data_IF_412171096275
#
_entry.id   IF_412171096275
#
_cell.length_a   1.000
_cell.length_b   1.000
_cell.length_c   1.000
_cell.angle_alpha   90.00
_cell.angle_beta   90.00
_cell.angle_gamma   90.00
#
_symmetry.space_group_name_H-M   'P 1'
#
loop_
_entity.id
_entity.type
_entity.pdbx_description
1 polymer ?
#
# COMPACT_ATOMS: atom_id res chain seq x y z
N UNK A 1 11.06 63.59 0.32
CA UNK A 1 11.14 61.89 -0.22
C UNK A 1 12.03 61.72 -0.77
N UNK A 2 12.51 60.85 -0.03
CA UNK A 2 13.40 59.48 -0.29
C UNK A 2 13.23 58.66 0.42
N UNK A 3 12.52 57.37 0.57
CA UNK A 3 11.83 56.51 1.31
C UNK A 3 12.47 55.12 0.83
N UNK A 4 13.39 54.94 1.30
CA UNK A 4 13.90 53.70 1.86
C UNK A 4 13.98 52.49 0.42
N UNK A 5 14.74 52.15 -0.44
CA UNK A 5 15.04 51.10 -1.31
C UNK A 5 15.72 50.70 -0.67
N UNK A 6 15.34 48.87 -0.38
CA UNK A 6 16.43 48.03 0.25
C UNK A 6 15.52 46.64 0.28
N UNK A 7 13.97 46.65 1.28
CA UNK A 7 13.61 45.48 1.51
C UNK A 7 12.05 45.18 1.21
N UNK A 8 11.65 45.03 -0.37
CA UNK A 8 10.75 44.64 -0.30
C UNK A 8 10.73 43.25 -1.90
N UNK A 9 11.27 42.23 -1.22
CA UNK A 9 10.57 40.94 -1.01
C UNK A 9 9.83 40.64 -1.77
N UNK A 10 10.80 39.20 -2.62
CA UNK A 10 10.74 38.33 -3.60
C UNK A 10 9.96 37.30 -2.69
N UNK A 11 8.62 37.52 -2.87
CA UNK A 11 7.73 36.66 -1.84
C UNK A 11 7.58 35.53 -2.88
N UNK A 12 8.56 34.21 -2.71
CA UNK A 12 8.13 33.29 -3.70
C UNK A 12 7.10 32.57 -3.09
N UNK A 13 5.73 33.07 -3.45
CA UNK A 13 4.50 32.19 -3.00
C UNK A 13 4.48 30.39 -3.61
N UNK A 14 5.09 29.39 -2.71
CA UNK A 14 4.81 28.47 -3.14
C UNK A 14 3.24 27.58 -2.78
N UNK A 15 2.28 28.54 -3.75
CA UNK A 15 1.19 27.63 -3.90
C UNK A 15 0.82 26.33 -5.23
N UNK A 16 0.51 24.86 -4.17
CA UNK A 16 0.07 24.37 -5.10
C UNK A 16 -0.97 23.51 -5.18
N UNK A 17 -2.00 24.19 -6.50
CA UNK A 17 -2.85 23.78 -6.24
C UNK A 17 -3.26 22.29 -7.05
N UNK A 18 -2.75 21.36 -6.36
CA UNK A 18 -2.87 19.69 -6.63
C UNK A 18 -2.38 18.83 -5.40
N UNK A 19 -2.90 18.10 -4.81
CA UNK A 19 -2.38 17.48 -3.32
C UNK A 19 -3.63 16.40 -3.37
N UNK A 20 -3.50 15.19 -3.17
CA UNK A 20 -4.46 14.07 -2.09
C UNK A 20 -3.76 14.67 -0.77
N UNK A 21 -4.48 16.04 -0.05
CA UNK A 21 -4.24 16.16 0.98
C UNK A 21 -3.44 17.13 1.39
N UNK A 22 -3.82 18.73 0.77
CA UNK A 22 -4.18 19.72 1.47
C UNK A 22 -2.63 20.53 1.90
N UNK A 23 -0.96 20.17 2.16
CA UNK A 23 -0.23 20.25 2.64
C UNK A 23 0.69 21.41 1.96
N UNK A 24 0.45 22.60 1.79
CA UNK A 24 0.74 24.17 1.64
C UNK A 24 2.15 24.39 2.18
N UNK A 25 4.05 23.63 1.45
CA UNK A 25 4.42 24.62 2.34
C UNK A 25 5.13 25.95 1.20
N UNK A 26 4.86 26.71 2.31
CA UNK A 26 5.53 28.41 1.99
C UNK A 26 6.48 28.75 2.43
N UNK A 27 7.89 28.89 1.58
CA UNK A 27 8.82 29.01 1.75
C UNK A 27 9.27 30.94 1.51
N UNK A 28 9.10 31.38 2.15
CA UNK A 28 10.13 33.42 1.76
C UNK A 28 11.10 32.78 1.45
N UNK A 29 12.15 31.90 1.32
CA UNK A 29 13.19 32.09 0.66
C UNK A 29 13.67 31.06 -0.70
N UNK A 30 14.33 31.31 -1.53
CA UNK A 30 14.94 30.39 -2.99
C UNK A 30 15.16 29.17 -2.66
N UNK A 31 14.90 28.51 -1.52
CA UNK A 31 14.92 27.39 -1.22
C UNK A 31 13.32 26.82 -0.79
N UNK A 32 13.25 25.46 -0.79
CA UNK A 32 12.68 24.45 0.16
C UNK A 32 12.96 23.29 0.42
N UNK A 33 13.77 23.53 1.85
CA UNK A 33 13.87 22.31 3.18
C UNK A 33 12.80 21.15 3.09
N UNK A 34 12.53 19.96 2.76
CA UNK A 34 11.74 18.90 3.32
C UNK A 34 13.21 17.99 4.21
N UNK A 35 12.90 17.64 5.65
CA UNK A 35 13.31 17.23 6.23
C UNK A 35 12.76 15.95 6.77
N UNK A 36 13.17 14.52 6.61
CA UNK A 36 12.22 13.40 7.12
C UNK A 36 11.24 12.91 6.23
N UNK A 37 11.53 13.17 4.75
CA UNK A 37 10.69 13.00 3.94
C UNK A 37 9.68 11.90 4.04
N UNK A 38 8.14 11.81 4.53
CA UNK A 38 7.68 10.34 4.46
C UNK A 38 6.83 10.26 2.65
N UNK A 39 6.72 8.55 2.40
CA UNK A 39 5.91 8.05 1.15
C UNK A 39 4.97 8.83 0.50
N UNK A 40 4.26 9.37 1.21
CA UNK A 40 2.88 10.26 1.09
C UNK A 40 3.26 12.05 0.43
N UNK A 41 4.46 12.15 0.71
CA UNK A 41 5.30 13.52 0.59
C UNK A 41 6.14 13.19 -1.12
N UNK A 42 5.70 12.44 -1.84
CA UNK A 42 6.21 11.93 -3.39
C UNK A 42 5.19 12.83 -4.29
N UNK A 43 5.52 13.70 -4.94
CA UNK A 43 4.81 13.72 -5.97
C UNK A 43 5.19 15.07 -6.45
N UNK A 44 4.44 16.12 -7.09
CA UNK A 44 4.88 16.96 -8.15
C UNK A 44 5.12 18.06 -6.95
N UNK A 45 6.23 18.82 -7.15
CA UNK A 45 6.33 20.09 -6.40
C UNK A 45 6.38 21.70 -7.47
N UNK A 46 5.55 22.17 -7.36
CA UNK A 46 5.36 24.12 -8.13
C UNK A 46 6.22 25.03 -7.44
N UNK A 47 7.00 25.55 -8.10
CA UNK A 47 7.53 26.80 -7.78
C UNK A 47 7.12 27.94 -8.61
N UNK A 48 6.73 29.12 -7.86
CA UNK A 48 5.28 30.19 -8.51
C UNK A 48 6.64 31.46 -7.68
N UNK A 49 6.86 32.30 -8.80
CA UNK A 49 7.38 33.52 -8.47
C UNK A 49 6.58 34.74 -8.82
N UNK A 50 6.30 35.27 -8.21
CA UNK A 50 4.87 36.63 -8.51
C UNK A 50 6.01 38.03 -8.16
N UNK A 51 5.55 38.68 -8.60
CA UNK A 51 6.36 40.44 -8.91
C UNK A 51 5.04 41.25 -8.39
N UNK A 52 3.84 40.78 -8.77
CA UNK A 52 2.73 41.62 -8.84
C UNK A 52 2.19 42.66 -10.27
N UNK A 53 3.83 42.46 -11.17
CA UNK A 53 3.35 43.36 -12.24
C UNK A 53 2.50 42.36 -13.48
N UNK A 54 3.07 40.82 -13.40
CA UNK A 54 3.01 39.75 -14.16
C UNK A 54 2.13 38.81 -13.44
N UNK A 55 1.59 38.22 -14.45
CA UNK A 55 1.25 37.01 -14.22
C UNK A 55 2.54 35.78 -13.09
N UNK A 56 2.34 34.99 -12.63
CA UNK A 56 3.60 34.22 -11.77
C UNK A 56 3.79 33.52 -12.58
N UNK A 57 5.65 33.66 -12.86
CA UNK A 57 6.33 32.19 -13.87
C UNK A 57 6.07 30.66 -12.81
N UNK A 58 6.13 29.77 -13.25
CA UNK A 58 5.31 28.92 -12.85
C UNK A 58 7.24 27.54 -13.58
N UNK A 59 6.79 26.70 -12.64
CA UNK A 59 7.96 25.36 -12.56
C UNK A 59 7.74 24.69 -11.88
N UNK A 60 8.05 22.96 -12.20
CA UNK A 60 7.60 21.90 -11.80
C UNK A 60 8.57 20.80 -11.45
N UNK A 61 8.75 20.31 -10.37
CA UNK A 61 9.46 19.14 -10.18
C UNK A 61 8.97 17.96 -9.53
N UNK A 62 9.54 16.85 -9.86
CA UNK A 62 8.98 15.63 -9.87
C UNK A 62 10.27 14.96 -8.40
N UNK A 63 9.34 14.75 -7.20
CA UNK A 63 10.17 14.34 -5.84
C UNK A 63 9.53 13.33 -5.71
N UNK A 64 10.26 12.23 -5.86
CA UNK A 64 10.17 10.84 -5.40
C UNK A 64 10.90 10.12 -4.75
N UNK A 65 10.15 9.70 -3.63
CA UNK A 65 10.34 8.90 -2.39
C UNK A 65 10.68 7.68 -2.67
N UNK A 66 11.53 7.01 -2.20
CA UNK A 66 12.13 5.76 -2.32
C UNK A 66 11.29 5.08 -1.24
N UNK A 67 11.22 3.89 -0.65
CA UNK A 67 10.61 3.20 0.44
C UNK A 67 10.89 1.33 -0.09
N UNK A 68 10.96 1.18 0.94
CA UNK A 68 11.45 -0.94 1.36
C UNK A 68 9.66 -1.34 0.81
N UNK A 69 9.83 -2.59 0.25
CA UNK A 69 8.47 -3.33 0.00
C UNK A 69 7.45 -3.54 0.74
N UNK A 70 6.54 -3.00 0.99
CA UNK A 70 5.53 -3.97 1.91
C UNK A 70 4.28 -4.51 1.26
N UNK A 71 3.79 -5.74 1.52
CA UNK A 71 2.66 -6.63 0.90
C UNK A 71 1.45 -5.67 1.70
N UNK A 72 0.83 -5.33 0.16
CA UNK A 72 -0.78 -4.85 0.21
C UNK A 72 -2.03 -6.09 -0.01
N UNK A 73 -1.43 -6.85 -0.41
CA UNK A 73 -2.90 -7.70 -0.69
C UNK A 73 -1.85 -9.14 -0.83
N UNK A 74 -2.83 -10.22 -0.22
CA UNK A 74 -2.08 -11.42 0.13
C UNK A 74 -3.30 -12.46 0.40
N UNK A 75 -3.90 -13.51 -0.35
CA UNK A 75 -5.45 -14.17 -0.12
C UNK A 75 -5.17 -15.86 -0.07
N UNK A 76 -5.46 -16.18 1.31
CA UNK A 76 -5.88 -17.41 0.81
C UNK A 76 -7.07 -17.83 -0.37
N UNK A 77 -6.44 -18.90 -0.82
CA UNK A 77 -7.33 -19.63 -1.94
C UNK A 77 -7.80 -20.84 -2.05
N UNK A 78 -8.60 -20.95 -2.05
CA UNK A 78 -9.45 -22.02 -2.09
C UNK A 78 -9.59 -23.17 -3.63
N UNK A 79 -9.75 -24.18 -4.00
CA UNK A 79 -9.52 -24.53 -5.25
C UNK A 79 -9.71 -26.48 -5.06
N UNK A 80 -10.47 -26.94 -5.84
CA UNK A 80 -10.79 -28.55 -5.88
C UNK A 80 -9.52 -28.80 -6.61
N UNK A 81 -9.22 -30.01 -6.50
CA UNK A 81 -8.49 -31.14 -7.64
C UNK A 81 -8.95 -31.10 -8.94
N UNK A 82 -8.19 -31.05 -9.63
CA UNK A 82 -8.45 -31.17 -11.43
C UNK A 82 -8.58 -29.71 -11.83
N UNK A 83 -8.42 -28.71 -11.08
CA UNK A 83 -8.97 -27.52 -11.63
C UNK A 83 -7.76 -26.35 -11.57
N UNK A 84 -7.93 -25.31 -12.14
CA UNK A 84 -6.61 -24.33 -12.62
C UNK A 84 -6.86 -23.22 -11.00
N UNK A 85 -5.86 -23.00 -10.34
CA UNK A 85 -5.26 -22.90 -9.19
C UNK A 85 -4.52 -21.51 -9.52
N UNK A 86 -5.45 -20.26 -8.54
CA UNK A 86 -4.18 -18.95 -9.01
C UNK A 86 -4.26 -18.37 -7.55
N UNK A 87 -2.61 -18.40 -6.82
CA UNK A 87 -2.63 -17.46 -6.12
C UNK A 87 -2.28 -15.85 -6.58
N UNK A 88 -1.99 -14.88 -5.72
CA UNK A 88 -1.65 -13.92 -6.61
C UNK A 88 -1.11 -12.98 -5.07
N UNK A 89 -0.03 -12.21 -5.20
CA UNK A 89 0.55 -11.36 -4.28
C UNK A 89 0.95 -10.18 -4.95
N UNK A 90 0.80 -8.52 -4.52
CA UNK A 90 0.60 -7.40 -4.49
C UNK A 90 1.20 -6.57 -3.27
N UNK A 91 2.45 -6.24 -3.97
CA UNK A 91 3.30 -5.09 -3.36
C UNK A 91 3.76 -3.93 -3.61
N UNK A 92 3.51 -3.12 -2.63
CA UNK A 92 3.69 -1.61 -2.80
C UNK A 92 5.09 -1.00 -2.61
N UNK A 93 6.18 -0.64 -3.37
CA UNK A 93 7.47 -0.14 -3.12
C UNK A 93 7.91 0.76 -4.42
N UNK A 94 8.96 2.07 -3.97
CA UNK A 94 9.47 2.75 -4.79
C UNK A 94 11.23 2.34 -4.88
N UNK A 95 12.01 1.86 -5.39
CA UNK A 95 11.90 1.35 -6.71
C UNK A 95 10.51 0.13 -6.68
N UNK A 96 10.69 -0.75 -7.76
CA UNK A 96 9.39 -1.49 -7.68
C UNK A 96 10.22 -2.59 -7.52
N UNK A 97 9.10 -3.35 -6.87
CA UNK A 97 9.58 -5.08 -6.34
C UNK A 97 10.15 -5.89 -6.98
N UNK A 98 11.30 -6.76 -7.41
CA UNK A 98 11.24 -8.51 -7.69
C UNK A 98 10.28 -9.16 -6.85
N UNK A 99 9.48 -10.25 -7.49
CA UNK A 99 8.85 -11.25 -6.40
C UNK A 99 9.55 -12.29 -6.94
N UNK A 100 9.53 -13.21 -5.77
CA UNK A 100 9.65 -14.88 -5.68
C UNK A 100 8.76 -15.39 -5.02
N UNK A 101 8.48 -16.87 -5.43
CA UNK A 101 7.65 -17.53 -4.31
C UNK A 101 8.35 -18.82 -4.32
N UNK A 102 8.51 -19.02 -3.38
CA UNK A 102 8.64 -20.71 -1.82
C UNK A 102 7.55 -21.52 -1.93
N UNK A 103 7.34 -22.81 -1.69
CA UNK A 103 6.79 -23.29 -0.83
C UNK A 103 7.77 -24.05 0.22
N UNK A 104 7.25 -24.46 1.49
CA UNK A 104 7.89 -24.96 2.32
C UNK A 104 9.62 -24.73 2.47
N UNK A 105 9.93 -23.25 2.48
CA UNK A 105 11.49 -22.89 2.02
C UNK A 105 11.63 -23.68 0.76
N UNK A 106 11.61 -24.30 -0.21
CA UNK A 106 12.10 -24.23 -1.45
C UNK A 106 11.34 -23.14 -2.57
N UNK A 107 12.52 -22.38 -2.91
CA UNK A 107 12.06 -21.82 -4.34
C UNK A 107 11.52 -22.08 -5.31
N UNK A 108 10.30 -21.27 -6.10
CA UNK A 108 9.53 -22.12 -6.69
C UNK A 108 10.18 -21.18 -8.25
N UNK A 109 10.28 -21.89 -9.70
CA UNK A 109 11.16 -21.71 -10.73
C UNK A 109 10.17 -21.46 -11.87
N UNK A 110 9.78 -20.47 -12.53
CA UNK A 110 8.64 -20.56 -13.47
C UNK A 110 9.69 -22.03 -14.50
N UNK A 111 8.68 -22.87 -14.83
CA UNK A 111 9.01 -24.22 -15.81
C UNK A 111 8.88 -25.24 -14.37
N UNK A 112 8.70 -25.46 -13.86
CA UNK A 112 8.14 -26.29 -12.52
C UNK A 112 7.28 -26.95 -13.38
N UNK A 113 7.01 -28.20 -13.94
CA UNK A 113 5.75 -29.08 -14.41
C UNK A 113 4.43 -28.46 -13.84
N UNK A 114 3.15 -28.12 -14.47
CA UNK A 114 2.04 -27.93 -13.88
C UNK A 114 2.17 -26.31 -13.27
N UNK A 115 2.95 -25.66 -13.17
CA UNK A 115 3.02 -24.08 -12.32
C UNK A 115 3.58 -23.11 -13.37
N UNK A 116 3.03 -21.91 -13.54
CA UNK A 116 3.77 -20.83 -14.00
C UNK A 116 3.61 -19.77 -13.36
N UNK A 117 4.66 -18.80 -12.96
CA UNK A 117 4.54 -17.59 -12.06
C UNK A 117 4.94 -16.77 -13.13
N UNK A 118 4.13 -15.27 -13.11
CA UNK A 118 4.23 -13.78 -13.82
C UNK A 118 4.29 -12.74 -13.05
N UNK A 119 5.05 -11.70 -13.17
CA UNK A 119 5.34 -10.68 -12.59
C UNK A 119 4.72 -9.49 -13.66
N UNK A 120 3.75 -8.77 -13.04
CA UNK A 120 3.58 -7.94 -13.97
C UNK A 120 2.99 -6.87 -12.68
N UNK A 121 4.30 -5.46 -12.97
CA UNK A 121 4.20 -4.13 -12.54
C UNK A 121 4.11 -4.61 -10.81
N UNK A 122 3.50 -4.13 -10.06
CA UNK A 122 2.97 -4.42 -8.27
C UNK A 122 2.54 -5.82 -8.04
N UNK A 123 2.31 -6.44 -9.16
CA UNK A 123 1.16 -7.85 -8.84
C UNK A 123 2.76 -8.93 -9.32
N UNK A 124 2.47 -10.43 -8.36
CA UNK A 124 3.05 -11.37 -9.06
C UNK A 124 1.77 -12.82 -8.59
N UNK A 125 1.69 -13.10 -9.85
CA UNK A 125 0.99 -14.81 -9.60
C UNK A 125 1.24 -15.62 -10.08
N UNK A 126 1.57 -16.86 -9.08
CA UNK A 126 1.70 -18.23 -9.19
C UNK A 126 0.34 -18.78 -9.73
N UNK A 127 0.12 -19.46 -10.66
CA UNK A 127 -0.84 -20.36 -11.65
C UNK A 127 -0.54 -21.77 -11.81
N UNK A 128 -0.91 -22.32 -11.00
CA UNK A 128 -1.41 -24.02 -10.96
C UNK A 128 -2.47 -24.27 -12.46
N UNK A 129 -2.09 -25.03 -13.47
CA UNK A 129 -2.79 -25.23 -14.52
C UNK A 129 -4.00 -26.82 -14.24
N UNK A 130 -3.47 -27.20 -13.26
CA UNK A 130 -4.10 -28.67 -12.64
C UNK A 130 -3.76 -29.14 -11.60
N UNK A 131 -4.85 -28.38 -10.26
CA UNK A 131 -4.12 -28.59 -8.89
C UNK A 131 -4.30 -30.04 -8.84
N UNK A 132 -3.65 -30.70 -7.64
CA UNK A 132 -3.32 -31.63 -6.98
C UNK A 132 -2.92 -31.50 -5.69
N UNK A 133 -3.57 -33.02 -4.94
CA UNK A 133 -3.70 -32.68 -3.50
C UNK A 133 -2.24 -32.09 -2.73
N UNK A 134 -1.25 -33.17 -3.21
CA UNK A 134 0.56 -32.48 -3.47
C UNK A 134 0.60 -30.87 -3.39
N UNK A 135 -0.39 -30.04 -3.86
CA UNK A 135 -0.32 -28.73 -4.47
C UNK A 135 -0.58 -27.84 -3.53
N UNK A 136 -1.54 -28.53 -2.58
CA UNK A 136 -2.22 -28.39 -1.18
C UNK A 136 -0.79 -27.43 -0.21
N UNK A 137 -1.11 -26.60 0.37
CA UNK A 137 -0.20 -26.01 1.46
C UNK A 137 -0.02 -24.62 1.52
N UNK A 138 1.43 -24.14 1.86
CA UNK A 138 1.26 -22.82 2.22
C UNK A 138 2.82 -22.43 1.45
N UNK A 139 2.08 -21.27 0.91
CA UNK A 139 3.21 -20.52 0.05
C UNK A 139 3.80 -19.35 0.26
N UNK A 140 4.55 -18.90 0.13
CA UNK A 140 5.28 -17.65 0.52
C UNK A 140 6.07 -16.90 -0.85
N UNK A 141 4.76 -15.38 -1.00
CA UNK A 141 5.66 -14.59 -2.02
C UNK A 141 6.36 -13.82 -0.96
N UNK A 142 7.63 -13.56 -1.25
CA UNK A 142 8.82 -12.28 -1.25
C UNK A 142 8.79 -11.15 -2.15
N UNK A 143 8.85 -10.03 -1.58
CA UNK A 143 8.75 -8.73 -2.47
C UNK A 143 9.90 -8.27 -2.21
N UNK A 144 10.86 -7.76 -2.65
CA UNK A 144 12.44 -7.34 -2.89
C UNK A 144 12.45 -6.10 -3.33
N UNK A 145 12.73 -4.97 -3.12
CA UNK A 145 13.71 -3.90 -3.72
C UNK A 145 14.97 -3.91 -3.15
N UNK A 146 15.90 -2.69 -3.82
CA UNK A 146 17.17 -2.29 -3.18
C UNK A 146 17.11 -1.47 -1.79
N UNK A 147 16.03 -1.35 -0.98
CA UNK A 147 15.92 -1.05 0.36
C UNK A 147 15.38 -2.10 1.18
N UNK A 148 15.14 -3.44 0.77
CA UNK A 148 14.22 -4.40 1.91
C UNK A 148 13.70 -5.27 1.40
N UNK A 149 13.27 -6.28 1.51
CA UNK A 149 12.14 -6.83 1.83
C UNK A 149 11.23 -7.36 2.27
N UNK A 150 10.37 -8.12 2.11
CA UNK A 150 9.03 -8.30 3.11
C UNK A 150 8.49 -9.56 2.11
N UNK A 151 7.60 -10.00 2.93
CA UNK A 151 6.70 -11.26 2.79
C UNK A 151 5.16 -11.51 3.22
N UNK A 152 4.49 -12.46 2.62
CA UNK A 152 3.34 -12.83 3.19
C UNK A 152 3.04 -14.22 3.31
N UNK A 153 2.59 -15.35 3.22
CA UNK A 153 2.10 -16.40 3.63
C UNK A 153 0.35 -16.55 3.00
N UNK A 154 0.36 -17.52 1.98
CA UNK A 154 -0.52 -17.69 1.59
C UNK A 154 -1.38 -19.50 1.39
N UNK A 155 -1.90 -19.66 2.05
CA UNK A 155 -2.57 -20.85 2.06
C UNK A 155 -3.35 -21.33 0.54
N UNK A 156 -3.21 -22.40 -0.35
CA UNK A 156 -3.78 -22.88 -1.16
C UNK A 156 -4.47 -24.30 -0.32
N UNK A 157 -5.37 -24.01 -0.34
CA UNK A 157 -6.76 -25.60 0.36
C UNK A 157 -7.66 -25.62 -0.90
N UNK A 158 -7.95 -27.51 -0.35
CA UNK A 158 -9.27 -28.25 -0.17
C UNK A 158 -10.66 -27.98 -0.19
N UNK A 159 -11.54 -28.17 -0.88
CA UNK A 159 -12.91 -28.03 -0.33
C UNK A 159 -12.94 -29.07 0.75
N UNK A 160 -13.51 -28.01 2.00
CA UNK A 160 -13.98 -28.18 2.83
C UNK A 160 -12.96 -28.37 4.40
N UNK A 161 -11.54 -27.45 3.55
CA UNK A 161 -10.70 -27.11 4.60
C UNK A 161 -10.82 -25.70 5.39
N UNK A 162 -11.12 -26.08 6.95
CA UNK A 162 -10.80 -25.10 7.91
C UNK A 162 -9.97 -24.36 7.75
N UNK A 163 -10.11 -23.02 7.42
CA UNK A 163 -8.71 -22.00 7.38
C UNK A 163 -9.13 -21.54 8.60
N UNK A 164 -7.84 -20.93 9.27
CA UNK A 164 -7.83 -20.56 11.12
C UNK A 164 -8.02 -19.20 10.26
N UNK A 165 -9.20 -18.31 10.52
CA UNK A 165 -9.06 -16.91 10.51
C UNK A 165 -10.15 -16.78 9.31
N UNK A 166 -11.05 -17.71 8.45
CA UNK A 166 -12.19 -17.50 7.82
C UNK A 166 -13.55 -18.08 8.43
N UNK A 167 -13.40 -18.97 9.64
CA UNK A 167 -14.64 -19.58 10.18
C UNK A 167 -15.07 -19.02 11.53
N UNK A 168 -13.87 -18.00 11.49
CA UNK A 168 -14.37 -17.36 13.32
C UNK A 168 -15.96 -16.72 13.00
N UNK A 169 -17.07 -17.22 12.58
CA UNK A 169 -18.78 -16.76 12.66
C UNK A 169 -18.68 -17.15 14.04
N UNK A 170 -18.31 -15.73 14.65
CA UNK A 170 -18.80 -15.47 15.98
C UNK A 170 -20.17 -15.96 16.20
N UNK A 171 -20.74 -17.19 16.89
CA UNK A 171 -22.08 -17.07 16.68
C UNK A 171 -22.70 -16.28 17.93
N UNK A 172 -23.23 -15.04 16.96
CA UNK A 172 -23.70 -14.22 17.83
C UNK A 172 -24.90 -14.62 18.17
N UNK A 173 -24.89 -15.42 19.44
CA UNK A 173 -25.99 -15.44 20.48
C UNK A 173 -26.95 -14.37 20.44
N UNK A 174 -27.92 -14.70 19.03
CA UNK A 174 -29.07 -13.72 19.34
C UNK A 174 -30.07 -13.78 20.63
N UNK A 175 -29.51 -12.38 20.97
CA UNK A 175 -30.61 -12.14 22.27
C UNK A 175 -31.76 -12.23 22.28
N UNK A 176 -32.57 -13.04 22.53
CA UNK A 176 -34.23 -12.97 22.34
C UNK A 176 -34.57 -12.20 23.42
N UNK A 177 -35.22 -11.22 22.80
CA UNK A 177 -36.00 -9.94 23.45
C UNK A 177 -37.08 -10.65 24.24
N UNK A 178 -36.46 -11.18 25.61
CA UNK A 178 -38.08 -11.55 26.43
C UNK A 178 -38.47 -10.17 26.57
N UNK A 179 -39.26 -9.73 26.43
CA UNK A 179 -40.07 -8.15 27.32
C UNK A 179 -39.75 -8.43 28.64
N UNK A 180 -39.35 -7.54 29.08
CA UNK A 180 -39.81 -7.27 30.67
C UNK A 180 -39.09 -6.06 31.49
N UNK A 181 -39.60 -4.79 31.52
CA UNK A 181 -39.42 -3.83 32.51
C UNK A 181 -37.98 -3.84 33.12
N UNK A 182 -38.22 -2.12 32.92
CA UNK A 182 -37.12 -1.24 33.16
C UNK A 182 -36.82 -1.39 34.43
N UNK A 183 -35.24 -0.65 34.59
CA UNK A 183 -34.68 0.10 35.78
C UNK A 183 -33.37 1.04 35.21
N UNK A 184 -33.43 2.20 35.36
CA UNK A 184 -32.24 3.16 35.23
C UNK A 184 -31.00 2.79 36.27
N UNK A 185 -30.05 2.99 36.04
CA UNK A 185 -29.08 4.33 36.44
C UNK A 185 -27.97 4.19 36.39
N UNK A 186 -26.67 5.07 35.11
CA UNK A 186 -25.53 5.67 35.58
C UNK A 186 -24.30 4.78 35.35
N UNK A 187 -23.53 5.25 35.27
CA UNK A 187 -22.10 6.11 34.94
C UNK A 187 -20.86 6.22 33.82
N UNK A 188 -20.99 7.59 33.45
CA UNK A 188 -19.93 8.04 32.78
C UNK A 188 -18.99 8.20 33.61
N UNK A 189 -16.99 7.21 33.40
CA UNK A 189 -16.05 7.76 34.19
C UNK A 189 -14.85 6.60 33.17
N UNK A 190 -13.99 6.75 32.96
CA UNK A 190 -13.13 8.39 32.16
C UNK A 190 -13.31 7.69 30.98
#
# INVERSE_FOLDING_TARGET
MVLSLISQLCDCLLSSSFFPEGQVFVSEDEYLEISDIKRDQSGEYECSALNDVAAPDVRKVKITVNYPPYISKAKNTGVSVGQKGILSCEASAVPMAEFQWFKEDTRLSTGLDGVRIENKGRMSTLTFFNVSEKDYGNYTCVATNKLGNTNASITLYGPGAVIDGVNSASRALACLWLSGTLFAHFFIKF
#
